data_IF_046604915649
#
_entry.id   IF_046604915649
#
_cell.length_a   1.000
_cell.length_b   1.000
_cell.length_c   1.000
_cell.angle_alpha   90.00
_cell.angle_beta   90.00
_cell.angle_gamma   90.00
#
_symmetry.space_group_name_H-M   'P 1'
#
loop_
_entity.id
_entity.type
_entity.pdbx_description
1 polymer ?
#
# COMPACT_ATOMS: atom_id res chain seq x y z
N UNK A 1 -3.85 -25.64 8.22
CA UNK A 1 -5.21 -25.27 6.90
C UNK A 1 -4.60 -23.89 5.97
N UNK A 2 -4.63 -24.05 4.76
CA UNK A 2 -4.01 -22.88 4.67
C UNK A 2 -4.72 -21.96 3.98
N UNK A 3 -4.62 -21.30 5.05
CA UNK A 3 -5.12 -19.83 5.27
C UNK A 3 -4.78 -18.80 4.10
N UNK A 4 -5.87 -18.64 3.35
CA UNK A 4 -5.38 -17.52 1.85
C UNK A 4 -4.70 -16.30 2.51
N UNK A 5 -4.28 -15.43 2.06
CA UNK A 5 -3.70 -14.31 2.73
C UNK A 5 -5.52 -13.18 1.70
N UNK A 6 -6.11 -12.66 2.31
CA UNK A 6 -7.03 -12.05 2.09
C UNK A 6 -6.21 -10.44 1.22
N UNK A 7 -6.98 -10.33 -0.53
CA UNK A 7 -5.88 -9.06 -1.11
C UNK A 7 -7.20 -8.06 -0.49
N UNK A 8 -7.17 -7.00 -0.91
CA UNK A 8 -7.85 -5.30 -0.71
C UNK A 8 -7.45 -4.76 -1.86
N UNK A 9 -8.15 -4.20 -2.45
CA UNK A 9 -7.26 -3.14 -3.90
C UNK A 9 -7.90 -1.66 -3.51
N UNK A 10 -6.80 -0.99 -3.28
CA UNK A 10 -6.51 0.64 -3.34
C UNK A 10 -7.03 1.29 -5.45
N UNK A 11 -8.25 1.95 -4.74
CA UNK A 11 -8.29 2.22 -6.45
C UNK A 11 -9.08 3.90 -6.18
N UNK A 12 -8.30 4.64 -7.04
CA UNK A 12 -8.64 6.29 -7.74
C UNK A 12 -10.33 5.91 -7.71
N UNK A 13 -10.94 7.33 -7.53
CA UNK A 13 -12.14 7.50 -8.20
C UNK A 13 -12.95 6.98 -9.23
N UNK A 14 -11.94 7.37 -11.02
CA UNK A 14 -12.05 6.92 -11.83
C UNK A 14 -12.19 5.17 -12.60
N UNK A 15 -11.17 4.75 -11.51
CA UNK A 15 -10.95 3.11 -11.36
C UNK A 15 -11.39 2.52 -10.98
N UNK A 16 -12.49 2.59 -9.57
CA UNK A 16 -12.85 1.67 -8.54
C UNK A 16 -14.10 0.96 -9.69
N UNK A 17 -14.57 1.69 -10.39
CA UNK A 17 -15.72 -0.02 -11.29
C UNK A 17 -14.26 -0.91 -11.82
N UNK A 18 -13.13 -0.96 -12.18
CA UNK A 18 -12.37 -1.21 -13.17
C UNK A 18 -12.25 -2.05 -12.27
N UNK A 19 -11.14 -1.83 -10.77
CA UNK A 19 -10.96 -2.70 -9.66
C UNK A 19 -12.47 -3.79 -9.25
N UNK A 20 -12.94 -3.26 -9.14
CA UNK A 20 -14.31 -4.41 -8.64
C UNK A 20 -14.81 -5.30 -9.55
N UNK A 21 -14.58 -5.43 -10.64
CA UNK A 21 -14.70 -6.11 -11.59
C UNK A 21 -13.84 -7.94 -11.18
N UNK A 22 -12.90 -7.45 -10.38
CA UNK A 22 -11.75 -8.94 -10.34
C UNK A 22 -12.57 -9.38 -8.77
N UNK A 23 -13.82 -9.06 -7.98
CA UNK A 23 -14.47 -9.12 -7.23
C UNK A 23 -13.73 -9.20 -5.74
N UNK A 24 -12.30 -8.72 -5.87
CA UNK A 24 -11.56 -7.97 -4.45
C UNK A 24 -12.24 -7.18 -3.64
N UNK A 25 -12.75 -6.60 -2.35
CA UNK A 25 -13.01 -5.68 -1.61
C UNK A 25 -11.70 -4.78 -1.85
N UNK A 26 -12.06 -3.48 -2.06
CA UNK A 26 -12.16 -2.32 -2.97
C UNK A 26 -11.95 -1.08 -1.68
N UNK A 27 -10.92 -0.31 -1.40
CA UNK A 27 -10.69 0.76 -0.64
C UNK A 27 -10.73 1.66 -1.38
N UNK A 28 -11.37 3.14 -1.65
CA UNK A 28 -11.62 4.08 -2.17
C UNK A 28 -11.11 5.05 -1.86
N UNK A 29 -9.82 5.30 -2.69
CA UNK A 29 -8.91 6.18 -2.75
C UNK A 29 -9.45 8.01 -3.00
N UNK A 30 -10.16 8.08 -2.24
CA UNK A 30 -11.09 9.26 -2.48
C UNK A 30 -11.13 10.46 -1.48
N UNK A 31 -10.90 10.03 -0.58
CA UNK A 31 -10.90 11.00 0.67
C UNK A 31 -9.68 11.24 1.29
N UNK A 32 -9.62 12.76 1.75
CA UNK A 32 -8.11 13.54 2.27
C UNK A 32 -8.76 14.29 3.94
N UNK A 33 -7.95 14.48 4.41
CA UNK A 33 -7.88 15.48 5.40
C UNK A 33 -7.44 16.85 4.99
N UNK A 34 -8.66 18.03 4.89
CA UNK A 34 -8.82 19.25 4.51
C UNK A 34 -8.58 20.18 5.74
N UNK A 35 -8.41 21.60 5.40
CA UNK A 35 -8.03 22.64 6.05
C UNK A 35 -9.16 22.14 7.58
N UNK A 36 -8.88 22.48 8.49
CA UNK A 36 -9.44 22.51 9.94
C UNK A 36 -9.56 21.20 10.30
N UNK A 37 -8.87 19.81 9.96
CA UNK A 37 -9.49 18.71 9.95
C UNK A 37 -10.77 18.50 9.54
N UNK A 38 -10.99 18.43 8.57
CA UNK A 38 -12.52 18.38 7.41
C UNK A 38 -12.60 17.24 6.92
N UNK A 39 -13.40 16.08 6.50
CA UNK A 39 -13.45 15.24 5.65
C UNK A 39 -13.38 15.94 4.69
N UNK A 40 -12.52 15.69 3.11
CA UNK A 40 -12.22 16.27 1.94
C UNK A 40 -13.27 14.86 0.80
N UNK A 41 -13.66 15.29 -0.25
CA UNK A 41 -14.35 13.96 -0.80
C UNK A 41 -14.35 14.07 -2.05
N UNK A 42 -13.18 13.44 -2.64
CA UNK A 42 -13.02 13.85 -4.69
C UNK A 42 -14.60 13.11 -5.32
N UNK A 43 -14.99 13.37 -6.38
CA UNK A 43 -16.27 12.76 -6.89
C UNK A 43 -15.96 11.20 -6.98
N UNK A 44 -16.46 10.46 -6.63
CA UNK A 44 -16.48 8.96 -6.31
C UNK A 44 -18.23 8.66 -7.06
N UNK A 45 -18.41 7.97 -7.91
CA UNK A 45 -19.88 7.79 -8.56
C UNK A 45 -20.95 6.93 -7.56
N UNK A 46 -21.92 7.30 -7.85
CA UNK A 46 -22.76 7.41 -6.64
C UNK A 46 -22.97 5.88 -6.37
N UNK A 47 -22.77 5.27 -7.64
CA UNK A 47 -22.63 3.94 -7.70
C UNK A 47 -21.68 2.87 -7.13
N UNK A 48 -20.95 3.47 -6.38
CA UNK A 48 -19.91 2.82 -5.62
C UNK A 48 -20.18 3.10 -4.13
N UNK A 49 -20.23 1.31 -3.77
CA UNK A 49 -20.60 1.52 -2.59
C UNK A 49 -20.21 -0.11 -2.27
N UNK A 50 -19.62 0.10 -0.61
CA UNK A 50 -19.15 -1.40 -0.11
C UNK A 50 -16.95 -0.66 0.04
N UNK A 51 -16.93 -1.53 0.63
CA UNK A 51 -15.65 -1.44 0.83
C UNK A 51 -15.25 -0.71 2.04
N UNK A 52 -13.79 -0.73 1.43
CA UNK A 52 -13.31 1.00 2.52
C UNK A 52 -13.15 2.21 2.02
N UNK A 53 -13.03 3.17 3.50
CA UNK A 53 -12.46 4.24 3.12
C UNK A 53 -11.18 4.70 3.19
N UNK A 54 -10.47 5.21 2.31
CA UNK A 54 -8.99 5.28 2.57
C UNK A 54 -9.14 6.90 2.72
N UNK A 55 -8.09 7.59 2.78
CA UNK A 55 -7.45 8.93 3.48
C UNK A 55 -6.37 9.17 3.67
N UNK A 56 -6.04 10.15 2.67
CA UNK A 56 -4.44 10.97 2.94
C UNK A 56 -4.63 12.29 3.85
N UNK A 57 -3.58 12.55 3.72
CA UNK A 57 -3.17 13.81 4.58
C UNK A 57 -2.85 15.01 3.51
N UNK A 58 -2.60 14.83 2.56
CA UNK A 58 -2.18 15.84 1.20
C UNK A 58 -2.67 17.05 1.29
N UNK A 59 -1.46 17.93 1.39
CA UNK A 59 -2.25 19.40 1.56
C UNK A 59 -2.69 20.01 3.07
N UNK A 60 -2.74 18.91 4.11
CA UNK A 60 -3.36 19.00 5.61
C UNK A 60 -2.14 19.74 6.38
N UNK A 61 -2.83 20.80 7.09
CA UNK A 61 -2.09 21.49 7.76
C UNK A 61 -1.42 21.40 9.30
N UNK A 62 -2.23 20.77 9.12
CA UNK A 62 -1.59 19.74 10.84
C UNK A 62 -2.58 20.53 12.30
N UNK A 63 -3.38 21.46 11.79
CA UNK A 63 -4.21 22.13 12.51
C UNK A 63 -5.71 21.44 12.65
N UNK A 64 -6.27 21.58 14.11
CA UNK A 64 -7.52 21.14 14.01
C UNK A 64 -8.11 19.90 15.20
N UNK A 65 -8.96 19.82 14.94
CA UNK A 65 -9.33 18.63 16.26
C UNK A 65 -10.50 17.17 15.41
N UNK A 66 -9.31 16.33 16.24
CA UNK A 66 -9.74 15.31 15.48
C UNK A 66 -10.88 14.58 15.70
N UNK A 67 -11.47 14.99 16.98
CA UNK A 67 -12.74 13.93 17.33
C UNK A 67 -13.68 14.59 16.12
N UNK A 68 -14.53 16.05 15.67
CA UNK A 68 -15.26 16.19 14.55
C UNK A 68 -14.76 15.35 13.29
N UNK A 69 -13.89 15.56 12.98
CA UNK A 69 -13.21 14.82 12.01
C UNK A 69 -13.58 13.10 11.64
N UNK A 70 -13.41 12.47 13.35
CA UNK A 70 -13.36 11.00 13.42
C UNK A 70 -15.15 10.49 12.94
N UNK A 71 -15.78 12.06 13.32
CA UNK A 71 -17.44 11.65 13.41
C UNK A 71 -17.99 11.93 11.54
N UNK A 72 -17.30 12.91 11.11
CA UNK A 72 -17.66 12.41 9.77
C UNK A 72 -16.95 11.87 8.74
N UNK A 73 -15.93 10.92 9.10
CA UNK A 73 -15.04 9.69 8.71
C UNK A 73 -16.52 8.70 8.84
N UNK A 74 -17.02 8.46 10.01
CA UNK A 74 -17.77 7.49 10.06
C UNK A 74 -19.12 7.65 9.67
N UNK A 75 -19.79 9.19 9.40
CA UNK A 75 -20.79 9.36 8.89
C UNK A 75 -21.34 9.27 7.46
N UNK A 76 -19.53 9.17 6.76
CA UNK A 76 -19.65 8.75 5.51
C UNK A 76 -19.51 7.56 5.24
N UNK A 77 -18.68 6.84 5.91
CA UNK A 77 -18.32 5.52 5.81
C UNK A 77 -19.94 4.48 5.99
N UNK A 78 -20.62 4.74 7.09
CA UNK A 78 -22.16 4.54 7.23
C UNK A 78 -23.50 4.90 5.82
N UNK A 79 -22.68 6.46 5.57
CA UNK A 79 -23.67 6.46 3.90
C UNK A 79 -23.38 5.90 3.06
N UNK A 80 -21.87 5.40 2.95
CA UNK A 80 -21.55 4.72 1.48
C UNK A 80 -21.72 3.10 1.56
N UNK A 81 -21.95 2.54 2.93
CA UNK A 81 -21.65 1.45 3.54
C UNK A 81 -20.37 0.86 3.70
N UNK A 82 -19.23 1.89 3.49
CA UNK A 82 -17.77 1.40 3.84
C UNK A 82 -18.05 0.48 5.56
N UNK A 83 -17.23 -0.80 5.67
CA UNK A 83 -17.11 -1.47 6.46
C UNK A 83 -15.64 -1.65 6.86
N UNK A 84 -14.96 -0.66 6.54
CA UNK A 84 -13.37 -0.53 7.04
C UNK A 84 -12.54 1.00 6.75
N UNK A 85 -11.64 1.42 7.21
CA UNK A 85 -11.20 2.93 7.33
C UNK A 85 -9.14 1.93 7.28
N UNK A 86 -8.88 3.32 5.54
CA UNK A 86 -6.99 3.19 5.72
C UNK A 86 -7.11 4.43 5.45
N UNK A 87 -6.06 5.05 6.53
CA UNK A 87 -5.36 6.11 6.60
C UNK A 87 -4.29 5.96 6.08
N UNK A 88 -3.86 6.33 5.13
CA UNK A 88 -2.73 6.93 3.97
C UNK A 88 -2.74 8.18 4.64
N UNK A 89 -1.69 8.16 5.40
CA UNK A 89 -1.16 9.30 6.26
C UNK A 89 0.66 9.49 6.16
N UNK A 90 0.90 9.79 5.55
CA UNK A 90 2.52 10.57 4.94
C UNK A 90 3.30 11.24 6.19
N UNK A 91 4.32 10.68 5.88
CA UNK A 91 5.39 11.80 6.77
C UNK A 91 5.46 11.22 8.26
N UNK A 92 6.16 12.30 9.22
CA UNK A 92 5.89 12.61 10.47
C UNK A 92 4.69 12.35 11.46
N UNK A 93 4.27 11.65 12.46
CA UNK A 93 2.88 11.43 12.91
C UNK A 93 2.85 12.91 13.58
N UNK A 94 1.68 13.61 13.00
CA UNK A 94 1.05 14.44 13.72
C UNK A 94 0.30 14.19 14.70
N UNK A 95 0.50 15.22 15.54
CA UNK A 95 -0.56 14.91 17.06
C UNK A 95 -1.98 15.11 16.62
N UNK A 96 -2.94 15.81 15.64
CA UNK A 96 -4.12 15.48 15.89
C UNK A 96 -4.32 14.14 14.65
N UNK A 97 -3.74 13.47 13.62
CA UNK A 97 -3.64 12.95 12.77
C UNK A 97 -3.37 11.26 13.70
N UNK A 98 -2.60 11.46 14.90
CA UNK A 98 -2.40 10.78 15.68
C UNK A 98 -3.55 10.16 16.62
N UNK A 99 -4.34 11.69 16.94
CA UNK A 99 -5.45 10.83 18.08
C UNK A 99 -6.39 10.86 17.07
N UNK A 100 -6.80 11.32 15.98
CA UNK A 100 -7.78 10.77 14.64
C UNK A 100 -7.92 9.23 15.06
N UNK A 101 -6.45 8.22 14.65
CA UNK A 101 -6.06 7.06 14.17
C UNK A 101 -6.58 6.57 16.16
N UNK A 102 -6.14 6.88 16.66
CA UNK A 102 -6.94 6.65 18.02
C UNK A 102 -8.53 6.49 18.43
N UNK A 103 -8.80 7.28 17.93
CA UNK A 103 -10.39 7.46 17.59
C UNK A 103 -10.98 6.62 17.19
N UNK A 104 -10.40 6.33 15.83
CA UNK A 104 -10.89 5.86 14.52
C UNK A 104 -11.21 4.47 15.31
N UNK A 105 -9.62 3.91 15.72
CA UNK A 105 -9.22 2.62 16.73
C UNK A 105 -9.89 2.09 16.94
N UNK A 106 -10.77 2.74 18.23
CA UNK A 106 -11.70 2.98 19.69
C UNK A 106 -12.96 2.65 18.10
N UNK A 107 -13.68 3.02 17.64
CA UNK A 107 -14.85 3.22 17.15
C UNK A 107 -15.01 2.11 15.79
N UNK A 108 -13.94 2.06 15.37
CA UNK A 108 -14.10 1.07 14.56
C UNK A 108 -14.12 -0.75 15.08
N UNK A 109 -13.34 -0.76 16.54
CA UNK A 109 -13.11 -1.95 16.95
C UNK A 109 -14.08 -2.29 17.43
N UNK A 110 -15.11 -1.09 18.30
CA UNK A 110 -16.35 -1.91 18.38
C UNK A 110 -17.71 -1.95 17.51
N UNK A 111 -17.44 -1.95 16.52
CA UNK A 111 -17.97 -2.20 14.61
C UNK A 111 -17.37 -3.78 14.48
N UNK A 112 -16.13 -4.38 14.86
CA UNK A 112 -15.98 -4.76 13.79
C UNK A 112 -15.16 -4.67 12.50
N UNK A 113 -14.97 -3.33 12.46
CA UNK A 113 -14.34 -3.15 10.78
C UNK A 113 -13.06 -2.84 11.61
N UNK A 114 -12.02 -2.90 10.37
CA UNK A 114 -10.30 -3.00 10.47
C UNK A 114 -9.85 -1.47 9.80
N UNK A 115 -9.08 -1.52 10.59
CA UNK A 115 -8.51 0.36 10.80
C UNK A 115 -6.89 0.28 10.31
N UNK A 116 -6.44 0.31 8.99
CA UNK A 116 -5.30 0.09 8.08
C UNK A 116 -5.07 1.52 8.56
N UNK A 117 -3.30 1.30 8.66
CA UNK A 117 -3.14 2.76 8.90
C UNK A 117 -1.05 2.45 8.17
N UNK A 118 -1.11 3.74 7.92
CA UNK A 118 0.56 3.89 7.39
C UNK A 118 1.56 3.37 8.73
N UNK A 119 2.55 2.32 8.64
CA UNK A 119 3.40 1.96 9.90
C UNK A 119 3.76 3.08 11.34
N UNK A 120 3.98 4.08 10.92
CA UNK A 120 4.11 5.13 11.81
C UNK A 120 3.23 5.42 12.53
N UNK A 121 1.98 5.42 12.17
CA UNK A 121 0.43 5.53 12.93
C UNK A 121 0.12 4.19 13.50
N UNK A 122 0.71 3.21 13.75
CA UNK A 122 0.34 2.02 13.86
C UNK A 122 0.07 2.00 15.77
N UNK A 123 1.59 2.63 16.03
CA UNK A 123 1.63 2.59 17.83
C UNK A 123 0.52 3.42 18.44
N UNK A 124 -0.39 4.17 17.52
CA UNK A 124 -1.16 5.48 18.44
C UNK A 124 -2.72 4.59 18.90
N UNK A 125 -2.64 2.99 18.04
CA UNK A 125 -3.87 2.21 18.48
C UNK A 125 -3.82 1.08 18.61
N UNK A 126 -4.26 0.31 19.53
CA UNK A 126 -4.08 -0.96 19.57
C UNK A 126 -4.54 -1.83 18.85
N UNK A 127 -5.88 -1.44 18.15
CA UNK A 127 -6.21 -2.65 17.02
C UNK A 127 -5.86 -1.82 15.99
N UNK A 128 -5.14 -0.63 15.42
CA UNK A 128 -4.94 -0.62 13.74
C UNK A 128 -3.81 -1.98 13.64
N UNK A 129 -4.06 -1.88 11.78
CA UNK A 129 -2.77 -3.01 11.55
C UNK A 129 -2.20 -2.07 10.70
N UNK A 130 -0.88 -2.53 11.17
CA UNK A 130 0.24 -1.59 10.62
C UNK A 130 0.23 -2.04 8.58
N UNK A 131 0.58 -0.94 7.70
CA UNK A 131 0.44 -1.40 6.48
C UNK A 131 2.45 -1.45 6.50
N UNK A 132 2.57 -2.49 6.02
CA UNK A 132 4.09 -2.53 5.94
C UNK A 132 4.81 -2.86 4.52
N UNK A 133 5.61 -1.38 3.78
CA UNK A 133 5.84 -1.50 2.68
C UNK A 133 6.41 -2.90 1.76
N UNK A 134 6.11 -3.30 0.77
CA UNK A 134 7.20 -4.88 0.38
C UNK A 134 8.28 -4.13 -1.05
N UNK A 135 8.48 -2.62 -1.01
CA UNK A 135 9.24 -2.00 -1.64
C UNK A 135 10.52 -1.67 -0.91
N UNK A 136 11.36 -2.78 -1.29
CA UNK A 136 13.20 -2.47 -1.24
C UNK A 136 13.96 -2.42 -1.69
N UNK A 137 14.44 -1.40 -1.75
CA UNK A 137 16.14 -1.68 -2.59
C UNK A 137 17.15 -1.65 -2.07
N UNK A 138 16.62 -2.21 -1.04
CA UNK A 138 18.07 -3.21 -0.17
C UNK A 138 17.60 -3.79 1.10
N UNK A 139 18.24 -4.94 1.76
CA UNK A 139 17.60 -5.68 2.66
C UNK A 139 17.17 -6.59 2.16
N UNK A 140 16.43 -6.74 3.76
CA UNK A 140 15.32 -8.62 3.21
C UNK A 140 14.03 -8.05 3.75
N UNK A 141 13.04 -8.59 2.91
CA UNK A 141 11.86 -8.32 2.82
C UNK A 141 11.04 -9.32 4.21
N UNK A 142 11.69 -10.43 4.33
CA UNK A 142 11.53 -11.83 5.29
C UNK A 142 11.83 -10.84 6.58
N UNK A 143 12.90 -10.36 7.08
CA UNK A 143 13.43 -9.76 8.17
C UNK A 143 12.45 -8.63 8.29
N UNK A 144 11.99 -7.66 7.62
CA UNK A 144 11.52 -6.57 7.72
C UNK A 144 10.35 -6.76 7.66
N UNK A 145 9.58 -8.06 7.35
CA UNK A 145 8.13 -8.07 8.17
C UNK A 145 7.83 -8.95 9.55
N UNK A 146 9.07 -10.15 9.43
CA UNK A 146 9.52 -10.11 10.87
C UNK A 146 9.64 -9.54 11.73
N UNK A 147 10.42 -8.41 12.17
CA UNK A 147 10.19 -7.48 12.72
C UNK A 147 8.93 -6.34 13.46
N UNK A 148 7.97 -6.25 12.18
CA UNK A 148 6.87 -5.36 12.20
C UNK A 148 6.20 -6.64 12.59
N UNK A 149 6.29 -8.27 12.53
CA UNK A 149 5.56 -8.73 13.36
C UNK A 149 5.56 -9.02 14.60
N UNK A 150 7.09 -8.70 15.30
CA UNK A 150 7.23 -9.11 16.38
C UNK A 150 6.84 -7.71 17.22
N UNK A 151 6.80 -6.91 16.89
CA UNK A 151 6.62 -5.08 17.18
C UNK A 151 5.40 -5.30 17.04
N UNK A 152 4.44 -5.79 16.22
CA UNK A 152 2.88 -5.48 16.51
C UNK A 152 1.94 -6.66 16.21
N UNK A 153 2.66 -7.92 16.69
CA UNK A 153 1.90 -8.79 16.00
C UNK A 153 1.33 -9.08 14.80
N UNK A 154 1.05 -10.57 14.49
CA UNK A 154 0.60 -10.66 12.97
C UNK A 154 -0.28 -10.55 12.74
N UNK A 155 -1.25 -10.22 13.64
CA UNK A 155 -2.69 -9.89 13.39
C UNK A 155 -3.53 -9.06 13.56
N UNK A 156 -2.09 -7.99 13.43
CA UNK A 156 -2.01 -6.62 13.38
C UNK A 156 -0.92 -6.00 12.02
N UNK A 157 -0.44 -6.37 11.56
CA UNK A 157 0.78 -6.47 10.48
C UNK A 157 -0.43 -7.15 9.15
N UNK A 158 -0.11 -6.39 7.79
CA UNK A 158 -1.23 -6.10 6.33
C UNK A 158 0.42 -5.97 5.51
N UNK A 159 0.63 -6.55 4.53
CA UNK A 159 1.79 -6.14 3.53
C UNK A 159 0.93 -5.29 2.70
N UNK A 160 1.72 -4.17 2.49
CA UNK A 160 1.36 -3.53 1.35
C UNK A 160 2.01 -3.52 0.30
N UNK A 161 1.72 -4.32 -0.49
CA UNK A 161 2.28 -4.45 -2.10
C UNK A 161 2.61 -3.46 -2.88
N UNK A 162 3.76 -3.18 -3.35
CA UNK A 162 3.84 -2.07 -4.47
C UNK A 162 5.50 -3.14 -5.41
N UNK A 163 4.72 -2.61 -6.60
CA UNK A 163 5.29 -3.01 -7.66
C UNK A 163 5.96 -2.26 -8.21
N UNK A 164 7.52 -2.70 -7.36
CA UNK A 164 8.87 -1.83 -8.17
C UNK A 164 9.21 -1.64 -9.57
N UNK A 165 9.43 -0.64 -9.88
CA UNK A 165 10.19 -0.55 -11.13
C UNK A 165 11.37 0.41 -11.19
N UNK A 166 12.23 0.01 -10.91
CA UNK A 166 13.26 1.33 -10.81
C UNK A 166 14.71 1.30 -11.74
N UNK A 167 15.26 2.21 -11.95
CA UNK A 167 16.85 1.62 -12.74
C UNK A 167 17.78 2.71 -11.54
N UNK A 168 18.45 2.35 -11.02
CA UNK A 168 19.38 2.83 -10.05
C UNK A 168 20.55 2.97 -11.35
N UNK A 169 21.28 4.31 -10.73
CA UNK A 169 22.40 4.81 -11.36
C UNK A 169 23.86 4.41 -10.44
N UNK A 170 24.71 3.69 -10.69
CA UNK A 170 25.65 3.09 -9.23
C UNK A 170 26.74 3.96 -9.50
N UNK A 171 27.47 4.22 -8.29
CA UNK A 171 26.45 3.51 -7.26
C UNK A 171 25.47 4.64 -6.84
N UNK A 172 24.72 4.37 -5.86
CA UNK A 172 23.43 4.38 -5.69
C UNK A 172 23.53 5.25 -4.14
N UNK A 173 24.11 6.18 -3.67
CA UNK A 173 23.89 6.35 -2.34
C UNK A 173 22.99 7.01 -1.75
N UNK A 174 21.57 7.36 -2.32
CA UNK A 174 20.03 7.42 -1.50
C UNK A 174 19.93 6.17 -1.13
N UNK A 175 20.22 5.03 -2.17
CA UNK A 175 19.45 3.97 -2.52
C UNK A 175 17.69 4.28 -2.79
N UNK A 176 17.87 5.36 -3.61
CA UNK A 176 16.70 5.24 -4.86
C UNK A 176 17.16 5.65 -6.34
N UNK A 177 16.24 4.75 -6.91
CA UNK A 177 15.79 4.41 -8.11
C UNK A 177 15.49 5.58 -9.12
N UNK A 178 15.57 6.29 -10.13
CA UNK A 178 14.87 6.81 -11.39
C UNK A 178 13.85 5.68 -11.78
N UNK A 179 12.26 6.33 -11.09
CA UNK A 179 11.30 5.15 -11.57
C UNK A 179 10.89 5.54 -13.01
N UNK A 180 10.42 3.77 -13.40
CA UNK A 180 10.08 3.56 -14.80
C UNK A 180 8.85 2.84 -15.03
N UNK A 181 8.01 3.80 -15.66
CA UNK A 181 6.73 3.53 -16.34
C UNK A 181 7.14 1.77 -16.61
N UNK A 182 5.93 1.24 -17.25
CA UNK A 182 5.61 -0.01 -17.67
C UNK A 182 6.50 -0.23 -19.23
N UNK A 183 6.33 1.07 -19.73
CA UNK A 183 6.44 0.87 -21.15
C UNK A 183 8.41 0.91 -21.22
N UNK A 184 8.72 1.63 -20.61
CA UNK A 184 10.10 1.83 -20.14
C UNK A 184 10.77 0.55 -19.59
N UNK A 185 10.19 -0.24 -19.02
CA UNK A 185 10.85 -1.59 -18.44
C UNK A 185 10.70 -2.25 -19.56
N UNK A 186 9.77 -2.47 -20.20
CA UNK A 186 9.40 -3.43 -21.09
C UNK A 186 10.25 -3.12 -22.52
N UNK A 187 10.79 -1.90 -23.13
CA UNK A 187 11.63 -1.37 -23.94
C UNK A 187 12.75 -1.63 -23.47
N UNK A 188 13.04 -1.66 -22.16
CA UNK A 188 14.73 -2.01 -21.62
C UNK A 188 14.81 -3.24 -21.98
N UNK A 189 14.52 -4.14 -21.66
CA UNK A 189 14.00 -5.38 -21.60
C UNK A 189 14.28 -5.97 -23.16
N UNK A 190 13.26 -5.62 -23.97
CA UNK A 190 13.41 -5.66 -25.41
C UNK A 190 14.76 -5.65 -26.17
N UNK A 191 15.00 -4.29 -25.67
CA UNK A 191 16.31 -3.75 -26.57
C UNK A 191 17.74 -4.39 -25.77
N UNK A 192 17.62 -4.89 -24.86
CA UNK A 192 19.04 -5.04 -24.39
C UNK A 192 18.92 -6.58 -23.64
N UNK A 193 17.88 -7.42 -24.07
CA UNK A 193 17.90 -8.95 -23.88
C UNK A 193 18.70 -9.03 -22.26
N UNK A 194 18.76 -8.56 -21.68
CA UNK A 194 19.54 -8.91 -20.27
C UNK A 194 19.42 -10.19 -20.09
N UNK A 195 20.31 -10.74 -19.13
CA UNK A 195 19.86 -11.70 -18.09
C UNK A 195 19.36 -11.43 -16.92
N UNK A 196 18.13 -11.93 -16.71
CA UNK A 196 17.26 -11.34 -15.17
C UNK A 196 17.51 -12.17 -14.31
N UNK A 197 17.66 -11.56 -13.03
CA UNK A 197 17.70 -13.05 -11.70
C UNK A 197 17.09 -12.53 -11.00
N UNK A 198 16.75 -13.33 -10.11
CA UNK A 198 15.64 -12.47 -8.77
C UNK A 198 16.21 -12.73 -7.73
N UNK A 199 16.27 -11.68 -6.80
CA UNK A 199 16.52 -11.67 -5.68
C UNK A 199 15.61 -12.31 -4.97
N UNK A 200 15.73 -13.53 -3.99
CA UNK A 200 15.10 -13.90 -2.59
C UNK A 200 14.67 -12.62 -2.07
N UNK A 201 16.41 -11.78 -1.65
CA UNK A 201 16.04 -11.06 -0.10
C UNK A 201 15.03 -9.90 -0.26
N UNK A 202 14.90 -9.48 -2.12
CA UNK A 202 13.73 -7.86 -2.03
C UNK A 202 12.92 -8.41 -2.50
N UNK A 203 12.63 -9.95 -2.55
CA UNK A 203 11.62 -11.07 -3.41
C UNK A 203 10.76 -9.88 -5.22
N UNK A 204 11.96 -9.60 -5.82
CA UNK A 204 11.98 -8.55 -6.94
C UNK A 204 13.12 -9.36 -8.42
N UNK A 205 12.88 -9.22 -9.07
CA UNK A 205 13.47 -9.36 -10.16
C UNK A 205 14.60 -8.04 -10.46
N UNK A 206 15.91 -8.17 -11.01
CA UNK A 206 17.06 -7.70 -11.53
C UNK A 206 17.99 -7.90 -12.49
N UNK A 207 18.08 -6.96 -13.14
CA UNK A 207 19.44 -7.10 -13.96
C UNK A 207 20.22 -5.52 -14.13
N UNK A 208 21.55 -5.55 -14.46
CA UNK A 208 22.22 -4.73 -14.66
C UNK A 208 23.15 -4.36 -16.08
N UNK A 209 23.14 -3.23 -16.94
CA UNK A 209 23.29 -2.74 -17.69
C UNK A 209 24.80 -1.70 -17.48
N UNK A 210 25.46 -1.30 -18.81
CA UNK A 210 26.20 -0.25 -18.79
C UNK A 210 25.72 0.86 -19.97
N UNK A 211 25.57 1.57 -19.31
CA UNK A 211 25.59 2.99 -20.38
C UNK A 211 26.52 3.58 -20.66
N UNK A 212 26.34 3.99 -21.96
CA UNK A 212 28.00 4.20 -22.51
C UNK A 212 28.44 6.23 -22.31
N UNK A 213 26.78 6.73 -21.70
CA UNK A 213 26.76 8.33 -21.11
C UNK A 213 27.03 8.40 -19.41
N UNK A 214 26.51 7.29 -18.78
CA UNK A 214 26.51 7.53 -17.50
C UNK A 214 27.33 6.31 -16.87
N UNK A 215 27.18 5.49 -17.35
CA UNK A 215 27.97 4.16 -16.09
C UNK A 215 27.22 3.10 -16.07
N UNK A 216 27.09 2.63 -14.63
CA UNK A 216 26.50 0.97 -14.62
C UNK A 216 25.42 1.62 -13.97
N UNK A 217 23.99 0.37 -14.76
CA UNK A 217 22.82 0.46 -13.52
C UNK A 217 22.82 -0.24 -13.29
N UNK A 218 21.29 -0.07 -12.85
CA UNK A 218 20.71 -1.62 -11.87
C UNK A 218 19.67 -1.48 -12.14
N UNK A 219 18.37 -2.56 -12.59
CA UNK A 219 17.24 -2.39 -12.76
C UNK A 219 16.44 -3.30 -11.58
N UNK A 220 15.62 -2.79 -10.99
CA UNK A 220 14.97 -3.41 -9.87
C UNK A 220 13.47 -3.69 -10.85
N UNK A 221 12.27 -4.61 -10.44
CA UNK A 221 11.35 -4.15 -10.64
C UNK A 221 10.41 -5.91 -10.32
N UNK A 222 8.83 -5.83 -10.44
CA UNK A 222 8.18 -6.34 -9.82
C UNK A 222 7.49 -7.09 -11.04
N UNK A 223 7.18 -8.39 -10.91
CA UNK A 223 6.01 -8.82 -11.98
C UNK A 223 5.25 -10.06 -11.10
N UNK A 224 4.23 -10.61 -11.58
CA UNK A 224 3.29 -11.75 -11.23
C UNK A 224 3.84 -12.57 -9.82
N UNK A 225 5.07 -13.21 -10.47
CA UNK A 225 5.97 -14.22 -9.64
C UNK A 225 6.49 -13.25 -8.82
N UNK A 226 6.99 -12.45 -8.66
CA UNK A 226 7.88 -11.41 -7.56
C UNK A 226 6.66 -11.03 -6.71
N UNK A 227 5.34 -10.31 -6.88
CA UNK A 227 4.36 -10.33 -6.37
C UNK A 227 3.77 -11.60 -5.30
N UNK A 228 3.63 -12.81 -6.25
CA UNK A 228 3.25 -14.03 -5.21
C UNK A 228 4.40 -14.45 -4.34
N UNK A 229 5.42 -13.81 -4.53
CA UNK A 229 6.66 -14.14 -3.62
C UNK A 229 6.80 -13.41 -2.08
N UNK A 230 6.00 -12.71 -2.61
CA UNK A 230 6.01 -11.62 -1.66
C UNK A 230 4.92 -11.74 -0.52
N UNK A 231 3.91 -12.18 -1.24
CA UNK A 231 2.48 -12.40 -0.08
C UNK A 231 2.83 -14.10 0.21
N UNK A 232 3.32 -14.92 -0.40
CA UNK A 232 4.01 -16.08 0.08
C UNK A 232 4.96 -15.63 1.30
N UNK A 233 5.85 -14.86 1.78
CA UNK A 233 6.56 -14.30 2.43
C UNK A 233 5.77 -14.20 3.78
N UNK A 234 4.79 -13.26 3.51
CA UNK A 234 4.23 -12.28 4.63
C UNK A 234 3.18 -13.58 5.25
N UNK A 235 2.50 -14.39 4.33
CA UNK A 235 2.01 -15.64 4.95
C UNK A 235 2.59 -16.60 5.92
N UNK A 236 3.85 -16.68 5.28
CA UNK A 236 4.84 -17.53 6.24
C UNK A 236 5.01 -17.04 7.75
N UNK A 237 4.90 -15.72 7.81
CA UNK A 237 4.89 -15.16 9.08
C UNK A 237 3.42 -14.89 9.89
N UNK A 238 2.67 -15.78 9.39
CA UNK A 238 1.27 -15.25 9.89
C UNK A 238 -0.01 -13.95 9.12
N UNK A 239 0.85 -12.93 8.79
CA UNK A 239 -0.04 -12.08 8.05
C UNK A 239 -1.21 -12.68 7.07
N UNK A 240 -2.47 -12.04 7.79
CA UNK A 240 -3.39 -12.88 6.94
C UNK A 240 -4.08 -11.76 5.79
N UNK A 241 -3.56 -10.84 5.70
CA UNK A 241 -3.89 -9.77 4.76
C UNK A 241 -2.81 -8.68 4.10
N UNK A 242 -3.02 -8.63 2.83
CA UNK A 242 -2.34 -7.59 1.95
C UNK A 242 -2.90 -6.54 1.10
N UNK A 243 -2.93 -5.36 0.96
CA UNK A 243 -3.22 -3.95 0.03
C UNK A 243 -2.82 -4.08 -0.88
N UNK A 244 -3.03 -3.88 -2.33
CA UNK A 244 -2.38 -3.73 -3.84
C UNK A 244 -3.34 -2.60 -3.90
N UNK A 245 -2.47 -1.63 -5.00
CA UNK A 245 -2.56 -0.35 -5.70
C UNK A 245 -3.18 -0.67 -6.66
N UNK A 246 -4.31 -0.88 -7.24
CA UNK A 246 -4.97 -1.29 -8.30
C UNK A 246 -4.41 -0.60 -9.99
N UNK A 247 -3.98 0.58 -9.85
CA UNK A 247 -2.78 1.55 -11.22
C UNK A 247 -1.76 0.91 -10.81
N UNK A 248 -1.15 -0.08 -10.49
CA UNK A 248 -0.44 -0.55 -10.15
C UNK A 248 -0.05 -2.26 -10.70
N UNK A 249 -1.05 -2.73 -10.52
CA UNK A 249 -0.73 -4.14 -10.43
C UNK A 249 -2.19 -4.60 -11.75
N UNK A 250 -3.23 -3.64 -12.38
CA UNK A 250 -4.21 -4.33 -12.79
C UNK A 250 -3.81 -5.20 -14.10
N UNK A 251 -3.01 -5.29 -14.70
CA UNK A 251 -2.52 -5.78 -15.72
C UNK A 251 -1.70 -7.65 -15.33
N UNK A 252 -1.30 -7.22 -14.07
CA UNK A 252 -0.96 -8.46 -13.19
C UNK A 252 -1.60 -9.24 -12.22
N UNK A 253 -3.22 -8.69 -12.20
CA UNK A 253 -3.80 -9.38 -11.52
C UNK A 253 -5.21 -10.11 -11.99
N UNK A 254 -4.99 -10.53 -13.56
CA UNK A 254 -5.60 -11.77 -14.18
C UNK A 254 -5.28 -13.18 -13.33
N UNK A 255 -3.33 -12.55 -13.65
CA UNK A 255 -2.53 -13.90 -13.04
C UNK A 255 -2.70 -14.00 -11.59
N UNK A 256 -2.60 -12.78 -11.09
CA UNK A 256 -2.18 -13.12 -9.53
C UNK A 256 -3.73 -14.02 -8.38
N UNK A 257 -4.56 -13.98 -9.35
CA UNK A 257 -5.77 -14.32 -9.07
C UNK A 257 -5.57 -15.78 -9.55
N UNK A 258 -5.16 -16.57 -10.10
CA UNK A 258 -5.15 -17.82 -10.69
C UNK A 258 -4.15 -18.91 -9.31
#
# INVERSE_FOLDING_TARGET
MQTSIKLLLTAPPDQCRAALRFGLPVAHVAYRVGGGTHLFRASIPVSVRGGLMVIDNTGFDGRGEAGPFCQEVLRECMARGYDGILCDFEGHPLQVLAQAVRTLGELTKKRGWPLYVTEAYAPFSDSAIALIPSALSGGSLQQRLQEAVERFGAARVALAVERVAEDFFLPSPTGQGMPLTREELRQRLEERAPSVFFSSELCAHYFTYMSRQNGAHFVLFDDAGSIRKKLQVARNLGISSAVLAYPQVDDLLPELLK
#
